data_IF_704225958676
#
_entry.id   IF_704225958676
#
_cell.length_a   1.000
_cell.length_b   1.000
_cell.length_c   1.000
_cell.angle_alpha   90.00
_cell.angle_beta   90.00
_cell.angle_gamma   90.00
#
_symmetry.space_group_name_H-M   'P 1'
#
loop_
_entity.id
_entity.type
_entity.pdbx_description
1 polymer ?
#
# COMPACT_ATOMS: atom_id res chain seq x y z
N UNK A 1 0.07 36.86 -16.59
CA UNK A 1 0.52 36.91 -15.54
C UNK A 1 -0.18 35.74 -14.74
N UNK A 2 1.00 34.13 -14.17
CA UNK A 2 0.45 33.48 -13.61
C UNK A 2 0.28 33.72 -12.11
N UNK A 3 -0.91 33.19 -11.52
CA UNK A 3 -0.96 33.72 -10.32
C UNK A 3 -0.21 32.75 -9.26
N UNK A 4 0.17 31.72 -9.55
CA UNK A 4 0.91 31.07 -8.81
C UNK A 4 1.88 30.92 -9.09
N UNK A 5 3.17 30.75 -7.92
CA UNK A 5 4.61 30.69 -8.13
C UNK A 5 4.91 29.76 -8.01
N UNK A 6 5.88 29.56 -9.48
CA UNK A 6 6.03 28.68 -9.98
C UNK A 6 6.76 27.52 -8.60
N UNK A 7 6.55 26.21 -8.70
CA UNK A 7 6.55 25.05 -7.39
C UNK A 7 7.93 25.13 -7.52
N UNK A 8 8.70 25.45 -6.81
CA UNK A 8 10.42 25.59 -6.55
C UNK A 8 10.69 24.30 -6.45
N UNK A 9 11.41 23.59 -7.23
CA UNK A 9 12.24 22.31 -7.54
C UNK A 9 12.48 21.21 -6.66
N UNK A 10 11.21 20.65 -6.49
CA UNK A 10 10.45 19.46 -5.50
C UNK A 10 10.13 18.17 -6.58
N UNK A 11 10.52 16.85 -6.82
CA UNK A 11 10.03 15.73 -7.31
C UNK A 11 8.85 16.74 -8.19
N UNK A 12 9.04 16.54 -9.42
CA UNK A 12 7.57 16.64 -10.20
C UNK A 12 6.51 15.97 -10.02
N UNK A 13 5.44 16.05 -8.63
CA UNK A 13 3.56 15.34 -8.66
C UNK A 13 3.65 14.66 -10.20
N UNK A 14 3.61 13.60 -10.29
CA UNK A 14 2.91 12.65 -11.14
C UNK A 14 1.81 12.83 -11.29
N UNK A 15 1.11 14.35 -11.89
CA UNK A 15 -0.27 14.29 -11.68
C UNK A 15 -1.20 12.76 -12.38
N UNK A 16 -0.75 12.28 -13.48
CA UNK A 16 -1.21 11.07 -13.79
C UNK A 16 -1.80 10.36 -13.08
N UNK A 17 -0.56 9.57 -11.88
CA UNK A 17 -0.43 8.72 -11.13
C UNK A 17 -1.57 9.48 -9.78
N UNK A 18 -1.86 10.53 -9.29
CA UNK A 18 -2.57 11.39 -8.55
C UNK A 18 -4.22 11.56 -9.23
N UNK A 19 -4.65 10.86 -10.17
CA UNK A 19 -5.70 10.98 -11.38
C UNK A 19 -5.91 12.72 -11.69
N UNK A 20 -4.83 13.71 -11.56
CA UNK A 20 -5.05 14.81 -12.21
C UNK A 20 -5.48 15.63 -11.15
N UNK A 21 -5.60 15.31 -9.74
CA UNK A 21 -6.38 15.94 -8.75
C UNK A 21 -5.38 16.85 -8.09
N UNK A 22 -5.91 17.78 -7.50
CA UNK A 22 -4.74 18.53 -6.32
C UNK A 22 -4.10 17.72 -5.26
N UNK A 23 -3.13 17.78 -4.83
CA UNK A 23 -2.69 16.94 -3.67
C UNK A 23 -1.70 18.03 -2.82
N UNK A 24 -1.61 18.09 -1.55
CA UNK A 24 -0.82 18.65 -0.97
C UNK A 24 0.30 18.04 -0.24
N UNK A 25 1.27 18.76 -0.07
CA UNK A 25 2.91 18.40 -0.03
C UNK A 25 3.12 19.21 1.19
N UNK A 26 3.71 17.76 2.63
CA UNK A 26 4.09 18.29 3.63
C UNK A 26 5.69 18.04 3.31
N UNK A 27 6.76 18.86 3.58
CA UNK A 27 8.01 18.64 3.68
C UNK A 27 8.75 19.66 4.54
N UNK A 28 9.39 18.37 4.99
CA UNK A 28 10.51 18.71 6.09
C UNK A 28 11.61 19.47 5.79
N UNK A 29 12.54 20.22 6.94
CA UNK A 29 13.37 21.29 6.45
C UNK A 29 15.02 20.25 5.82
N UNK A 30 15.00 19.24 5.60
CA UNK A 30 16.13 18.40 5.42
C UNK A 30 15.51 17.95 3.89
N UNK A 31 14.12 18.54 3.26
CA UNK A 31 14.08 18.23 1.83
C UNK A 31 13.09 16.80 1.98
N UNK A 32 12.54 16.09 2.99
CA UNK A 32 11.77 14.65 3.04
C UNK A 32 10.61 15.41 2.43
N UNK A 33 9.76 14.86 1.80
CA UNK A 33 8.50 15.19 1.22
C UNK A 33 6.91 14.10 1.63
N UNK A 34 5.96 14.08 2.01
CA UNK A 34 4.94 13.45 2.47
C UNK A 34 3.71 13.90 2.10
N UNK A 35 2.84 12.92 0.68
CA UNK A 35 1.62 13.50 0.33
C UNK A 35 0.43 13.33 0.92
N UNK A 36 -0.33 14.79 1.38
CA UNK A 36 -1.52 15.06 1.77
C UNK A 36 -2.72 14.97 0.54
N UNK A 37 -3.46 13.84 0.24
CA UNK A 37 -4.46 13.35 -0.50
C UNK A 37 -5.32 14.30 -0.32
N UNK A 38 -6.60 14.36 -1.47
CA UNK A 38 -7.65 14.63 -1.33
C UNK A 38 -8.97 13.45 -1.57
N UNK A 39 -9.41 12.96 -0.90
CA UNK A 39 -10.55 11.55 -1.31
C UNK A 39 -11.92 12.17 -1.67
N UNK A 40 -12.40 11.30 -2.29
CA UNK A 40 -13.78 11.29 -2.57
C UNK A 40 -14.65 11.45 -1.49
N UNK A 41 -14.66 11.56 -0.42
CA UNK A 41 -15.37 11.88 0.55
C UNK A 41 -15.88 13.79 0.93
N UNK A 42 -16.32 14.02 2.03
CA UNK A 42 -17.19 15.24 1.99
C UNK A 42 -15.93 15.87 2.85
N UNK A 43 -15.10 15.12 3.18
CA UNK A 43 -13.91 15.92 3.91
C UNK A 43 -13.02 16.34 3.62
N UNK A 44 -12.38 17.56 3.11
CA UNK A 44 -11.55 18.46 2.21
C UNK A 44 -10.56 18.55 3.33
N UNK A 45 -10.38 18.07 4.40
CA UNK A 45 -9.37 18.32 5.38
C UNK A 45 -8.48 17.52 5.84
N UNK A 46 -7.19 17.10 5.88
CA UNK A 46 -6.31 16.14 5.58
C UNK A 46 -7.18 15.85 7.79
N UNK A 47 -7.22 14.50 8.21
CA UNK A 47 -7.39 14.18 9.10
C UNK A 47 -6.32 13.98 10.11
N UNK A 48 -6.11 13.86 11.60
CA UNK A 48 -5.20 13.89 12.03
C UNK A 48 -4.25 12.27 11.99
N UNK A 49 -5.56 11.81 11.64
CA UNK A 49 -3.91 10.45 11.73
C UNK A 49 -3.89 10.50 9.86
N UNK A 50 -3.74 10.85 8.83
CA UNK A 50 -3.53 11.35 7.65
C UNK A 50 -1.88 12.00 7.79
N UNK A 51 -2.25 13.42 8.85
CA UNK A 51 -0.87 14.09 9.12
C UNK A 51 -0.26 13.35 9.62
N UNK A 52 -0.57 12.85 10.83
CA UNK A 52 0.45 11.49 11.64
C UNK A 52 1.24 10.45 10.61
N UNK A 53 0.37 10.17 9.83
CA UNK A 53 0.82 8.84 8.70
C UNK A 53 2.05 9.60 7.93
N UNK A 54 1.54 10.80 7.17
CA UNK A 54 2.55 11.30 6.48
C UNK A 54 3.96 12.18 7.19
N UNK A 55 3.40 12.19 8.50
CA UNK A 55 4.90 12.56 9.38
C UNK A 55 6.19 11.73 9.74
N UNK A 56 5.16 10.95 10.18
CA UNK A 56 5.71 9.50 10.47
C UNK A 56 6.77 8.72 8.79
N UNK A 57 5.95 8.60 8.13
CA UNK A 57 6.58 8.49 6.79
C UNK A 57 8.20 9.19 6.09
N UNK A 58 7.74 10.78 6.34
CA UNK A 58 9.16 11.37 6.96
C UNK A 58 10.09 10.97 7.57
N UNK A 59 9.95 10.29 9.13
CA UNK A 59 10.65 10.18 10.23
C UNK A 59 11.30 8.76 9.96
N UNK A 60 10.63 7.64 9.60
CA UNK A 60 10.74 6.14 9.86
C UNK A 60 10.61 5.31 8.38
N UNK A 61 10.97 4.41 8.00
CA UNK A 61 10.86 3.41 7.03
C UNK A 61 9.41 3.34 6.98
N UNK A 62 8.40 3.44 6.53
CA UNK A 62 7.40 2.88 5.96
C UNK A 62 7.42 1.46 6.04
N UNK A 63 6.03 0.84 7.32
CA UNK A 63 5.81 -0.53 7.15
C UNK A 63 5.55 -0.59 5.70
N UNK A 64 5.89 -2.01 5.53
CA UNK A 64 6.09 -2.48 4.14
C UNK A 64 5.23 -3.58 4.10
N UNK A 65 4.51 -3.59 3.15
CA UNK A 65 3.26 -5.09 3.22
C UNK A 65 3.68 -6.14 1.68
N UNK A 66 3.82 -6.90 2.16
CA UNK A 66 3.80 -7.99 0.49
C UNK A 66 2.69 -8.79 0.10
N UNK A 67 2.19 -8.10 -0.69
CA UNK A 67 0.53 -8.97 -1.38
C UNK A 67 0.94 -10.20 -2.02
N UNK A 68 0.73 -11.16 -1.13
CA UNK A 68 0.80 -12.66 -2.42
C UNK A 68 0.44 -12.68 -3.34
N UNK A 69 1.30 -12.78 -4.52
CA UNK A 69 0.66 -13.34 -6.16
C UNK A 69 0.68 -14.82 -6.56
N UNK A 70 -0.24 -14.75 -7.87
CA UNK A 70 0.63 -16.12 -8.55
C UNK A 70 -0.36 -17.17 -8.09
N UNK A 71 -1.77 -17.25 -7.17
CA UNK A 71 -2.45 -18.54 -6.72
C UNK A 71 -4.07 -18.00 -7.06
N UNK A 72 -4.33 -17.25 -7.86
CA UNK A 72 -5.71 -16.93 -7.88
C UNK A 72 -6.01 -15.75 -6.70
N UNK A 73 -5.31 -15.27 -5.90
CA UNK A 73 -5.55 -14.28 -4.96
C UNK A 73 -6.39 -13.14 -5.71
N UNK A 74 -7.54 -12.61 -4.73
CA UNK A 74 -7.97 -11.35 -4.92
C UNK A 74 -7.00 -10.46 -5.09
N UNK A 75 -7.10 -9.25 -6.46
CA UNK A 75 -6.10 -8.24 -6.92
C UNK A 75 -5.80 -7.27 -5.74
N UNK A 76 -4.97 -6.83 -5.21
CA UNK A 76 -5.07 -5.23 -4.82
C UNK A 76 -4.68 -4.40 -5.34
N UNK A 77 -5.07 -4.54 -6.36
CA UNK A 77 -4.78 -3.34 -7.76
C UNK A 77 -6.13 -3.23 -8.38
N UNK A 78 -6.85 -3.93 -9.00
CA UNK A 78 -7.72 -4.08 -9.46
C UNK A 78 -8.94 -3.62 -9.03
N UNK A 79 -10.24 -2.66 -9.32
CA UNK A 79 -11.10 -2.12 -8.96
C UNK A 79 -12.21 -3.31 -9.39
N UNK A 80 -13.11 -3.93 -8.63
CA UNK A 80 -14.07 -4.63 -8.80
C UNK A 80 -14.95 -5.61 -7.11
N UNK A 81 -15.80 -5.75 -6.95
CA UNK A 81 -16.87 -6.18 -5.66
C UNK A 81 -15.88 -7.27 -5.59
N UNK A 82 -15.11 -7.47 -6.17
CA UNK A 82 -14.26 -8.53 -5.44
C UNK A 82 -12.77 -8.62 -5.69
N UNK A 83 -12.47 -7.22 -5.63
CA UNK A 83 -10.79 -7.09 -5.47
C UNK A 83 -11.02 -5.94 -4.62
N UNK A 84 -9.44 -6.45 -4.03
CA UNK A 84 -9.19 -5.67 -2.70
C UNK A 84 -8.52 -3.78 -2.51
N UNK A 85 -8.35 -4.10 -4.24
CA UNK A 85 -7.79 -2.34 -4.40
C UNK A 85 -8.46 -0.90 -3.15
N UNK A 86 -9.59 -1.23 -2.84
CA UNK A 86 -10.09 -0.56 -2.31
C UNK A 86 -9.59 0.02 -0.92
N UNK A 87 -9.69 -1.62 -0.17
CA UNK A 87 -8.41 -1.87 0.87
C UNK A 87 -7.04 -1.40 0.89
N UNK A 88 -6.62 -1.52 -0.32
CA UNK A 88 -4.79 -2.25 -0.36
C UNK A 88 -3.97 -0.56 -0.88
N UNK A 89 -4.84 -0.27 -2.13
CA UNK A 89 -3.62 0.90 -3.44
C UNK A 89 -4.84 1.84 -3.91
N UNK A 90 -6.12 1.99 -2.97
CA UNK A 90 -6.78 3.03 -3.91
C UNK A 90 -6.58 4.22 -3.25
N UNK A 91 -6.06 5.26 -4.14
CA UNK A 91 -5.58 6.41 -3.66
C UNK A 91 -6.37 7.63 -3.09
N UNK A 92 -8.12 7.21 -4.24
CA UNK A 92 -9.22 7.93 -3.38
C UNK A 92 -9.89 7.47 -2.34
N UNK A 93 -9.37 6.55 -1.89
CA UNK A 93 -10.04 6.03 -1.01
C UNK A 93 -9.48 6.55 0.48
N UNK A 94 -9.62 7.46 1.57
CA UNK A 94 -9.30 7.80 2.80
C UNK A 94 -8.77 6.24 3.38
N UNK A 95 -9.42 5.37 3.94
CA UNK A 95 -8.81 4.39 4.48
C UNK A 95 -7.92 3.42 3.75
N UNK A 96 -7.51 3.77 2.19
CA UNK A 96 -7.01 2.61 2.03
C UNK A 96 -5.60 2.23 2.76
N UNK A 97 -4.80 1.57 2.89
CA UNK A 97 -3.44 1.41 3.22
C UNK A 97 -2.79 2.43 2.76
N UNK A 98 -2.46 2.52 1.84
CA UNK A 98 -1.57 3.31 1.23
C UNK A 98 -1.56 4.74 1.44
N UNK A 99 -2.78 4.84 1.81
CA UNK A 99 -3.03 6.38 2.51
C UNK A 99 -2.66 6.42 4.10
N UNK A 100 -2.65 5.16 4.48
CA UNK A 100 -2.60 4.97 6.03
C UNK A 100 -1.43 4.89 6.91
N UNK A 101 -0.19 5.23 5.36
CA UNK A 101 0.85 5.46 5.94
C UNK A 101 2.19 3.50 5.93
N UNK A 102 1.37 2.59 4.93
CA UNK A 102 1.98 1.45 4.88
C UNK A 102 2.20 1.51 3.29
N UNK A 103 3.25 0.94 2.78
CA UNK A 103 3.83 0.64 1.95
C UNK A 103 3.45 -0.61 1.29
N UNK A 104 2.92 -1.17 -0.10
CA UNK A 104 2.39 -2.18 -0.35
C UNK A 104 3.08 -2.50 -1.85
N UNK A 105 3.92 -3.84 -1.82
CA UNK A 105 4.12 -4.43 -3.23
C UNK A 105 3.76 -5.71 -3.35
N UNK A 106 3.72 -6.22 -4.79
CA UNK A 106 3.08 -7.30 -4.85
C UNK A 106 4.63 -8.67 -5.08
N UNK A 107 4.34 -9.71 -4.47
CA UNK A 107 5.26 -10.67 -4.62
C UNK A 107 4.82 -12.13 -4.89
N UNK A 108 5.59 -12.57 -5.90
CA UNK A 108 5.13 -13.33 -6.67
C UNK A 108 6.31 -15.14 -5.95
N UNK A 109 5.90 -15.64 -5.24
CA UNK A 109 7.04 -16.65 -4.47
C UNK A 109 7.17 -17.23 -5.77
N UNK A 110 6.83 -17.91 -6.80
CA UNK A 110 7.02 -18.66 -7.87
C UNK A 110 8.25 -18.41 -8.17
N UNK A 111 8.71 -16.95 -8.38
CA UNK A 111 9.80 -16.33 -8.88
C UNK A 111 10.83 -15.78 -8.22
N UNK A 112 10.94 -16.50 -6.51
CA UNK A 112 11.36 -16.23 -5.51
C UNK A 112 12.40 -16.83 -4.49
N UNK A 113 13.47 -16.78 -4.63
CA UNK A 113 14.17 -17.80 -3.11
C UNK A 113 13.63 -17.59 -1.63
N UNK A 114 13.76 -16.04 -1.75
CA UNK A 114 13.11 -15.91 -0.43
C UNK A 114 12.44 -14.63 0.01
N UNK A 115 11.75 -13.97 0.99
CA UNK A 115 11.01 -12.57 1.26
C UNK A 115 12.22 -11.99 1.52
N UNK A 116 11.70 -10.78 0.69
CA UNK A 116 12.79 -9.72 1.22
C UNK A 116 13.05 -9.09 2.47
N UNK A 117 14.13 -8.59 3.51
CA UNK A 117 14.02 -8.39 4.43
C UNK A 117 13.34 -7.18 5.01
N UNK A 118 13.04 -5.95 3.70
CA UNK A 118 12.49 -4.84 4.12
C UNK A 118 11.00 -5.12 4.16
N UNK A 119 10.62 -6.42 3.94
CA UNK A 119 8.99 -7.07 4.04
C UNK A 119 8.64 -6.95 5.76
N UNK A 120 7.95 -6.49 6.09
CA UNK A 120 7.04 -6.61 7.83
C UNK A 120 5.96 -7.41 8.12
N UNK A 121 4.81 -7.34 6.69
CA UNK A 121 3.81 -8.05 6.92
C UNK A 121 3.67 -8.74 5.43
N UNK A 122 3.19 -10.22 5.58
CA UNK A 122 2.41 -10.68 4.16
C UNK A 122 1.18 -10.68 4.21
N UNK A 123 0.59 -10.55 3.50
CA UNK A 123 -0.79 -10.56 2.80
C UNK A 123 -1.18 -11.22 2.04
N UNK A 124 -2.31 -12.47 2.44
CA UNK A 124 -2.97 -13.34 1.57
C UNK A 124 -4.17 -12.81 1.70
N UNK A 125 -4.70 -12.59 0.12
CA UNK A 125 -5.60 -12.20 -0.10
C UNK A 125 -6.53 -13.41 -1.10
N UNK A 126 -7.34 -14.42 -0.15
CA UNK A 126 -7.84 -15.42 -0.47
C UNK A 126 -7.67 -16.52 -1.94
N UNK A 127 -6.65 -16.62 -1.31
CA UNK A 127 -5.96 -17.46 -2.14
C UNK A 127 -6.76 -18.75 -2.42
N UNK A 128 -6.71 -19.50 -3.80
CA UNK A 128 -7.84 -20.32 -4.59
C UNK A 128 -6.91 -21.48 -5.07
N UNK A 129 -5.76 -21.69 -5.29
CA UNK A 129 -4.68 -22.62 -5.37
C UNK A 129 -3.58 -22.61 -4.69
N UNK A 130 -3.42 -24.03 -3.94
CA UNK A 130 -2.21 -24.43 -3.16
C UNK A 130 -1.18 -23.55 -3.74
N UNK A 131 0.27 -23.63 -2.55
CA UNK A 131 1.10 -23.15 -2.79
C UNK A 131 2.32 -24.55 -2.81
N UNK A 132 3.15 -24.26 -3.70
CA UNK A 132 4.07 -25.70 -3.56
C UNK A 132 4.90 -25.79 -2.33
N UNK A 133 5.45 -26.83 -2.12
CA UNK A 133 6.55 -26.86 -0.70
C UNK A 133 7.74 -25.96 -0.74
N UNK A 134 8.02 -25.45 -1.86
CA UNK A 134 9.28 -24.51 -1.53
C UNK A 134 8.72 -23.09 -1.36
N UNK A 135 7.43 -22.86 -1.77
CA UNK A 135 6.91 -21.24 -1.13
C UNK A 135 6.40 -21.57 0.12
N UNK A 136 5.84 -22.54 0.39
CA UNK A 136 5.30 -22.97 1.91
C UNK A 136 6.87 -22.36 3.05
N UNK A 137 8.27 -23.61 2.25
CA UNK A 137 9.42 -22.82 2.89
C UNK A 137 9.98 -21.85 3.02
N UNK A 138 10.21 -20.54 2.13
CA UNK A 138 9.58 -19.34 1.97
C UNK A 138 8.71 -18.94 2.82
N UNK A 139 7.32 -18.74 2.57
CA UNK A 139 6.81 -18.27 4.11
C UNK A 139 7.32 -18.62 5.34
N UNK A 140 7.87 -19.89 6.07
CA UNK A 140 8.12 -20.72 7.15
C UNK A 140 9.65 -19.62 7.31
N UNK A 141 10.44 -19.37 6.46
CA UNK A 141 11.53 -18.83 6.84
C UNK A 141 11.19 -17.54 7.24
N UNK A 142 10.13 -16.88 6.71
CA UNK A 142 9.65 -15.10 6.54
C UNK A 142 9.44 -15.07 8.10
N UNK A 143 8.52 -16.35 8.62
CA UNK A 143 7.80 -16.64 10.18
C UNK A 143 9.02 -16.27 10.93
N UNK A 144 9.80 -17.42 11.07
CA UNK A 144 10.71 -17.64 11.91
C UNK A 144 11.47 -16.53 12.51
N UNK A 145 11.65 -15.29 11.08
CA UNK A 145 12.84 -14.04 11.49
C UNK A 145 11.84 -13.16 11.92
N UNK A 146 10.23 -13.63 12.28
CA UNK A 146 9.60 -12.71 13.61
C UNK A 146 8.26 -11.62 12.12
N UNK A 147 8.88 -12.46 10.55
CA UNK A 147 8.06 -11.71 10.24
C UNK A 147 6.10 -11.98 10.31
N UNK A 148 5.01 -10.94 10.07
CA UNK A 148 3.88 -11.16 10.17
C UNK A 148 3.05 -11.29 8.94
N UNK A 149 1.71 -12.39 9.00
CA UNK A 149 0.90 -13.06 8.11
C UNK A 149 -0.89 -12.15 8.47
N UNK A 150 -1.07 -11.27 7.45
CA UNK A 150 -2.49 -11.49 7.62
C UNK A 150 -3.10 -11.80 6.66
N UNK A 151 -4.13 -12.77 6.95
CA UNK A 151 -4.94 -13.75 5.90
C UNK A 151 -6.12 -13.21 5.71
N UNK A 152 -6.56 -12.98 4.99
CA UNK A 152 -8.09 -12.33 4.36
C UNK A 152 -8.75 -13.48 3.43
N UNK A 153 -10.44 -13.85 4.07
CA UNK A 153 -10.70 -15.19 3.36
C UNK A 153 -11.93 -14.42 3.71
N UNK A 154 -13.11 -15.21 2.52
CA UNK A 154 -14.33 -15.01 2.87
C UNK A 154 -14.75 -16.64 3.20
N UNK A 155 -15.74 -16.86 4.36
CA UNK A 155 -16.62 -18.21 4.55
C UNK A 155 -16.68 -18.68 3.87
N UNK A 156 -16.99 -19.78 2.71
CA UNK A 156 -17.94 -19.62 1.62
C UNK A 156 -18.68 -20.90 2.15
N UNK A 157 -19.87 -20.48 3.10
CA UNK A 157 -21.07 -21.26 3.91
C UNK A 157 -21.54 -21.92 1.96
N UNK A 158 -21.58 -22.48 1.65
CA UNK A 158 -21.95 -23.26 0.69
C UNK A 158 -22.88 -24.44 1.05
N UNK A 159 -23.92 -24.14 2.03
CA UNK A 159 -25.21 -25.10 2.26
C UNK A 159 -25.59 -25.86 0.68
#
# INVERSE_FOLDING_TARGET
>A
RDPYPAVPYGEKIDLAKENYRFVRVVERGSGEQARLRLFDDMEYHPSETEISAALKKMLVTPVKVGAITGHQERSTTKKGDQDYSLFATHGRFRYSMINQGFDLVELNLKDMNDIPSNINILLIAEMRSSMSSKEQEIIDRFLERGGNIMIMGTSDVRK
#
